data_IF_842967011188
#
_entry.id   IF_842967011188
#
_cell.length_a   1.000
_cell.length_b   1.000
_cell.length_c   1.000
_cell.angle_alpha   90.00
_cell.angle_beta   90.00
_cell.angle_gamma   90.00
#
_symmetry.space_group_name_H-M   'P 1'
#
loop_
_entity.id
_entity.type
_entity.pdbx_description
1 polymer ?
#
# COMPACT_ATOMS: atom_id res chain seq x y z
N UNK A 1 -18.47 16.11 -37.48
CA UNK A 1 -17.60 16.23 -37.26
C UNK A 1 -17.46 15.34 -35.90
N UNK A 2 -16.25 14.91 -35.58
CA UNK A 2 -15.98 14.21 -33.62
C UNK A 2 -15.92 15.79 -33.01
N UNK A 3 -17.08 15.62 -32.26
CA UNK A 3 -17.06 17.06 -31.05
C UNK A 3 -16.05 16.24 -29.82
N UNK A 4 -15.25 17.15 -29.27
CA UNK A 4 -14.73 17.16 -28.07
C UNK A 4 -15.69 17.60 -27.01
N UNK A 5 -16.02 16.39 -25.90
CA UNK A 5 -16.67 16.51 -25.01
C UNK A 5 -16.88 17.40 -23.92
N UNK A 6 -15.50 17.89 -23.76
CA UNK A 6 -14.84 18.44 -22.75
C UNK A 6 -14.16 20.06 -23.85
N UNK A 7 -14.18 21.53 -23.11
CA UNK A 7 -13.07 22.14 -23.55
C UNK A 7 -11.70 21.95 -23.86
N UNK A 8 -10.85 22.87 -24.61
CA UNK A 8 -10.00 22.75 -24.46
C UNK A 8 -9.21 23.10 -23.44
N UNK A 9 -9.51 23.77 -22.65
CA UNK A 9 -8.63 24.17 -21.14
C UNK A 9 -8.94 23.18 -20.18
N UNK A 10 -10.29 22.69 -20.22
CA UNK A 10 -10.47 21.27 -19.71
C UNK A 10 -9.99 19.58 -20.01
N UNK A 11 -10.15 19.75 -21.31
CA UNK A 11 -8.70 18.54 -21.37
C UNK A 11 -7.45 18.69 -21.23
N UNK A 12 -6.66 20.15 -21.45
CA UNK A 12 -5.55 20.60 -20.71
C UNK A 12 -5.21 20.00 -19.37
N UNK A 13 -6.07 20.71 -18.58
CA UNK A 13 -6.35 20.31 -17.35
C UNK A 13 -6.37 18.70 -16.63
N UNK A 14 -7.32 17.89 -17.53
CA UNK A 14 -7.60 16.02 -16.96
C UNK A 14 -6.55 15.63 -17.52
N UNK A 15 -5.77 16.30 -18.26
CA UNK A 15 -4.37 15.29 -18.84
C UNK A 15 -3.44 15.26 -17.92
N UNK A 16 -3.15 16.62 -17.57
CA UNK A 16 -1.69 17.12 -16.80
C UNK A 16 -2.04 16.45 -15.17
N UNK A 17 -2.95 16.31 -14.47
CA UNK A 17 -3.61 15.33 -13.75
C UNK A 17 -3.41 14.32 -13.90
N UNK A 18 -4.01 13.43 -14.36
CA UNK A 18 -3.75 11.97 -15.00
C UNK A 18 -2.35 11.83 -15.10
N UNK A 19 -1.37 12.67 -15.66
CA UNK A 19 0.30 12.70 -16.53
C UNK A 19 0.58 12.41 -14.56
N UNK A 20 0.10 13.52 -13.78
CA UNK A 20 0.96 13.48 -12.39
C UNK A 20 0.38 11.93 -11.60
N UNK A 21 -0.77 12.07 -11.69
CA UNK A 21 -1.76 10.44 -10.99
C UNK A 21 -0.67 9.53 -11.49
N UNK A 22 -0.11 9.41 -12.58
CA UNK A 22 0.57 8.45 -13.32
C UNK A 22 2.40 8.35 -12.34
N UNK A 23 2.36 9.49 -12.43
CA UNK A 23 3.58 9.40 -11.88
C UNK A 23 3.43 9.17 -10.01
N UNK A 24 2.77 9.33 -9.25
CA UNK A 24 2.48 8.90 -8.06
C UNK A 24 1.79 7.71 -8.00
N UNK A 25 1.08 7.08 -8.53
CA UNK A 25 0.82 5.34 -8.90
C UNK A 25 2.61 4.72 -9.67
N UNK A 26 2.93 5.26 -10.00
CA UNK A 26 4.03 4.68 -9.94
C UNK A 26 5.63 4.46 -8.55
N UNK A 27 5.37 5.47 -8.05
CA UNK A 27 6.53 5.79 -7.13
C UNK A 27 5.72 4.63 -5.91
N UNK A 28 4.05 4.51 -5.46
CA UNK A 28 3.94 3.88 -5.08
C UNK A 28 3.88 2.84 -5.27
N UNK A 29 3.49 2.02 -6.13
CA UNK A 29 4.19 1.06 -6.64
C UNK A 29 5.86 0.54 -6.62
N UNK A 30 6.65 1.37 -6.67
CA UNK A 30 7.63 1.34 -6.37
C UNK A 30 8.12 0.85 -4.82
N UNK A 31 7.06 1.71 -4.13
CA UNK A 31 7.84 2.15 -3.04
C UNK A 31 7.16 0.44 -2.23
N UNK A 32 6.19 -0.31 -2.66
CA UNK A 32 5.70 -1.63 -2.07
C UNK A 32 5.97 -2.71 -2.45
N UNK A 33 6.89 -2.53 -3.68
CA UNK A 33 7.75 -3.40 -4.24
C UNK A 33 8.52 -3.64 -3.41
N UNK A 34 9.65 -2.50 -2.62
CA UNK A 34 10.61 -2.10 -1.78
C UNK A 34 10.10 -2.89 -0.18
N UNK A 35 8.84 -2.36 -0.07
CA UNK A 35 7.98 -3.33 1.07
C UNK A 35 8.24 -4.77 0.98
N UNK A 36 7.86 -5.45 -0.37
CA UNK A 36 7.75 -6.72 -0.43
C UNK A 36 8.73 -7.22 -0.06
N UNK A 37 9.80 -6.62 -0.68
CA UNK A 37 10.85 -7.21 -0.86
C UNK A 37 12.02 -6.98 0.90
N UNK A 38 11.72 -6.49 1.35
CA UNK A 38 11.97 -5.87 2.71
C UNK A 38 11.18 -7.39 3.95
N UNK A 39 9.73 -7.12 3.45
CA UNK A 39 8.62 -8.52 4.06
C UNK A 39 9.75 -9.91 3.54
N UNK A 40 9.74 -10.19 2.79
CA UNK A 40 10.62 -11.52 2.66
C UNK A 40 11.49 -11.65 2.93
N UNK A 41 12.82 -10.57 3.13
CA UNK A 41 14.14 -11.06 3.92
C UNK A 41 13.59 -10.64 5.67
N UNK A 42 12.82 -10.33 5.80
CA UNK A 42 12.73 -10.60 7.50
C UNK A 42 11.91 -11.40 7.58
N UNK A 43 11.17 -12.49 6.76
CA UNK A 43 10.96 -13.99 6.56
C UNK A 43 11.81 -14.48 6.56
N UNK A 44 12.54 -14.48 5.76
CA UNK A 44 14.20 -15.69 5.71
C UNK A 44 14.81 -15.40 6.98
N UNK A 45 14.74 -14.45 7.76
CA UNK A 45 15.46 -13.82 9.00
C UNK A 45 14.92 -14.86 9.99
N UNK A 46 13.23 -14.55 9.91
CA UNK A 46 12.55 -15.44 10.73
C UNK A 46 12.96 -17.17 10.83
N UNK A 47 12.81 -17.46 9.72
CA UNK A 47 13.11 -18.75 9.38
C UNK A 47 14.56 -19.24 9.07
N UNK A 48 15.66 -18.43 9.78
CA UNK A 48 16.88 -18.58 9.11
C UNK A 48 17.67 -19.96 9.88
N UNK A 49 17.16 -20.52 10.47
CA UNK A 49 17.84 -21.91 11.16
C UNK A 49 16.85 -22.97 9.93
N UNK A 50 16.00 -23.08 9.45
CA UNK A 50 15.25 -23.56 8.12
C UNK A 50 16.30 -23.25 7.07
N UNK A 51 16.67 -22.52 6.92
CA UNK A 51 17.56 -22.67 5.48
C UNK A 51 17.81 -23.86 4.92
N UNK A 52 17.69 -23.89 3.57
CA UNK A 52 18.27 -24.99 3.08
C UNK A 52 19.54 -25.04 2.68
N UNK A 53 20.34 -26.38 3.12
CA UNK A 53 21.61 -26.40 3.42
C UNK A 53 22.50 -25.82 2.02
N UNK A 54 21.75 -26.37 0.69
CA UNK A 54 22.42 -25.05 -0.47
C UNK A 54 22.69 -23.57 -0.49
N UNK A 55 21.85 -23.40 0.01
CA UNK A 55 21.51 -21.95 0.14
C UNK A 55 22.65 -21.42 1.31
N UNK A 56 22.74 -22.10 2.37
CA UNK A 56 23.97 -21.54 3.56
C UNK A 56 24.94 -21.85 2.95
N UNK A 57 25.47 -23.07 2.32
CA UNK A 57 27.08 -22.95 2.01
C UNK A 57 27.20 -21.99 1.13
N UNK A 58 26.30 -21.20 0.19
CA UNK A 58 26.83 -20.05 -0.56
C UNK A 58 26.87 -18.72 0.32
N UNK A 59 26.27 -18.72 1.11
CA UNK A 59 26.22 -17.66 2.23
C UNK A 59 27.45 -16.86 2.59
N UNK A 60 27.71 -15.93 2.21
CA UNK A 60 29.77 -15.44 2.56
C UNK A 60 30.03 -14.99 4.10
N UNK A 61 30.67 -15.18 4.78
CA UNK A 61 31.33 -15.75 6.08
C UNK A 61 30.28 -14.39 6.84
N UNK A 62 30.77 -13.04 6.23
CA UNK A 62 30.38 -11.58 6.76
C UNK A 62 28.56 -11.81 6.86
N UNK A 63 27.84 -11.99 6.13
CA UNK A 63 26.46 -12.47 6.20
C UNK A 63 26.17 -13.35 7.18
N UNK A 64 26.79 -14.69 7.33
CA UNK A 64 26.34 -15.58 8.67
C UNK A 64 26.46 -14.90 10.05
N UNK A 65 27.84 -14.55 9.97
CA UNK A 65 28.09 -13.67 10.57
C UNK A 65 26.82 -12.63 11.39
N UNK A 66 26.36 -12.09 10.57
CA UNK A 66 25.21 -11.05 11.03
C UNK A 66 24.46 -11.35 11.06
N UNK A 67 23.67 -12.63 10.85
CA UNK A 67 22.60 -13.60 10.70
C UNK A 67 22.39 -13.89 12.51
N UNK A 68 23.48 -14.26 13.14
CA UNK A 68 23.47 -14.77 14.23
C UNK A 68 23.49 -13.60 15.07
N UNK A 69 23.76 -12.00 14.83
CA UNK A 69 23.55 -11.18 16.02
C UNK A 69 21.62 -10.61 15.32
N UNK A 70 21.09 -10.97 14.54
CA UNK A 70 19.61 -10.66 14.61
C UNK A 70 19.05 -11.06 15.83
N UNK A 71 17.61 -10.06 15.78
CA UNK A 71 16.99 -10.45 17.29
C UNK A 71 16.38 -11.66 17.13
N UNK A 72 15.46 -12.24 18.24
CA UNK A 72 15.24 -13.28 18.52
C UNK A 72 13.81 -13.50 17.66
N UNK A 73 13.35 -14.53 16.72
CA UNK A 73 12.34 -14.55 15.84
C UNK A 73 11.57 -13.71 16.31
N UNK A 74 10.68 -13.96 17.73
CA UNK A 74 9.66 -13.61 18.08
C UNK A 74 9.54 -11.76 17.97
N UNK A 75 10.68 -11.06 18.06
CA UNK A 75 10.30 -9.57 17.63
C UNK A 75 9.98 -9.27 16.11
N UNK A 76 11.10 -10.07 15.56
CA UNK A 76 11.21 -9.90 13.68
C UNK A 76 9.24 -9.53 13.25
N UNK A 77 8.31 -10.54 13.89
CA UNK A 77 6.56 -10.72 13.79
C UNK A 77 6.14 -9.81 13.25
N UNK A 78 6.22 -8.63 13.91
CA UNK A 78 6.00 -7.28 14.26
C UNK A 78 6.63 -6.63 12.66
N UNK A 79 7.80 -6.40 12.46
CA UNK A 79 8.39 -5.61 11.25
C UNK A 79 7.58 -6.14 10.39
N UNK A 80 7.48 -7.72 9.46
CA UNK A 80 7.06 -8.58 9.01
C UNK A 80 5.85 -8.30 8.77
N UNK A 81 4.82 -8.28 9.53
CA UNK A 81 3.48 -7.60 9.56
C UNK A 81 3.19 -6.09 8.61
N UNK A 82 3.74 -5.02 9.53
CA UNK A 82 3.87 -3.75 8.83
C UNK A 82 4.26 -3.74 8.00
N UNK A 83 5.27 -4.29 6.92
CA UNK A 83 6.27 -4.04 6.41
C UNK A 83 5.34 -4.91 4.88
N UNK A 84 4.45 -6.30 5.46
CA UNK A 84 4.20 -6.50 4.57
C UNK A 84 2.58 -5.72 4.31
N UNK A 85 1.55 -5.54 5.26
CA UNK A 85 0.57 -4.48 5.13
C UNK A 85 0.83 -3.27 4.66
N UNK A 86 1.80 -2.46 4.80
CA UNK A 86 2.08 -1.89 3.92
C UNK A 86 2.27 -1.96 2.41
N UNK A 87 3.05 -2.88 2.57
CA UNK A 87 3.44 -3.41 1.03
C UNK A 87 1.88 -3.62 -0.08
N UNK A 88 0.98 -4.32 0.92
CA UNK A 88 -0.12 -4.72 0.32
C UNK A 88 -1.06 -3.23 -0.15
N UNK A 89 -0.73 -2.31 0.87
CA UNK A 89 -1.63 -1.08 0.67
C UNK A 89 -0.82 0.12 -0.46
N UNK A 90 0.91 0.13 -0.14
CA UNK A 90 1.48 0.88 -1.38
C UNK A 90 1.42 0.00 -2.99
N UNK A 91 0.56 -1.31 -3.00
CA UNK A 91 0.21 -1.99 -4.32
C UNK A 91 -0.81 -1.48 -4.72
N UNK A 92 -1.94 -1.49 -4.01
CA UNK A 92 -2.86 -0.93 -4.13
C UNK A 92 -3.41 0.31 -4.43
N UNK A 93 -2.70 1.25 -3.53
CA UNK A 93 -2.84 2.74 -3.90
C UNK A 93 -2.45 3.11 -5.00
N UNK A 94 -1.17 2.57 -5.26
CA UNK A 94 -0.43 2.80 -6.43
C UNK A 94 -1.36 2.37 -7.88
N UNK A 95 -1.75 0.93 -7.83
CA UNK A 95 -2.17 0.46 -8.89
C UNK A 95 -3.34 1.47 -9.26
N UNK A 96 -4.51 1.66 -8.54
CA UNK A 96 -5.70 2.59 -8.75
C UNK A 96 -5.25 3.73 -8.79
N UNK A 97 -4.54 4.80 -8.41
CA UNK A 97 -4.04 5.86 -8.88
C UNK A 97 -3.29 5.75 -10.66
N UNK A 98 -2.41 5.22 -10.58
CA UNK A 98 -2.39 5.25 -12.00
C UNK A 98 -3.09 4.38 -13.23
N UNK A 99 -3.78 3.98 -12.61
CA UNK A 99 -4.94 3.34 -13.76
C UNK A 99 -6.49 4.49 -13.85
N UNK A 100 -5.89 5.12 -12.28
CA UNK A 100 -6.89 6.59 -13.09
C UNK A 100 -6.76 7.19 -14.24
N UNK A 101 -5.00 7.87 -13.48
CA UNK A 101 -4.39 8.45 -14.42
C UNK A 101 -4.30 7.83 -15.76
N UNK A 102 -4.06 6.92 -16.40
CA UNK A 102 -3.81 6.47 -17.70
C UNK A 102 -5.19 6.75 -18.00
N UNK A 103 -6.39 6.60 -17.20
CA UNK A 103 -7.47 6.87 -18.44
C UNK A 103 -8.00 8.14 -18.31
N UNK A 104 -7.34 9.22 -17.87
CA UNK A 104 -7.61 10.82 -17.74
C UNK A 104 -6.86 11.22 -18.81
N UNK A 105 -5.60 10.63 -18.84
CA UNK A 105 -4.96 10.44 -20.13
C UNK A 105 -5.20 10.56 -21.79
N UNK A 106 -6.20 9.75 -21.36
CA UNK A 106 -7.21 9.11 -22.43
C UNK A 106 -8.07 10.39 -22.99
N UNK A 107 -8.64 10.87 -22.54
CA UNK A 107 -9.52 11.89 -22.40
C UNK A 107 -9.00 13.07 -23.47
N UNK A 108 -7.40 13.72 -22.81
CA UNK A 108 -6.88 14.44 -23.92
C UNK A 108 -6.71 13.93 -25.03
N UNK A 109 -6.43 12.89 -25.69
CA UNK A 109 -5.58 12.22 -26.32
C UNK A 109 -6.78 11.52 -27.64
N UNK A 110 -7.98 11.10 -27.42
CA UNK A 110 -9.05 10.60 -28.07
C UNK A 110 -10.15 12.16 -28.28
N UNK A 111 -10.84 11.76 -29.15
CA UNK A 111 -12.52 11.84 -29.43
C UNK A 111 -13.34 11.27 -29.49
N UNK A 112 -14.84 11.75 -29.29
CA UNK A 112 -15.98 11.12 -28.98
C UNK A 112 -15.76 9.89 -27.73
N UNK A 113 -15.33 9.49 -26.86
CA UNK A 113 -15.20 8.79 -25.52
C UNK A 113 -14.81 8.99 -24.31
N UNK A 114 -14.76 10.57 -24.07
CA UNK A 114 -14.14 11.22 -23.28
C UNK A 114 -15.02 11.02 -21.73
N UNK A 115 -16.01 10.36 -21.69
CA UNK A 115 -16.89 10.78 -20.64
C UNK A 115 -16.45 9.38 -20.38
N UNK A 116 -16.98 7.91 -21.21
CA UNK A 116 -16.10 6.63 -20.94
C UNK A 116 -14.85 6.58 -20.22
N UNK A 117 -13.80 7.17 -20.60
CA UNK A 117 -12.91 7.52 -20.23
C UNK A 117 -13.04 8.25 -19.08
N UNK A 118 -13.89 8.77 -18.40
CA UNK A 118 -13.41 9.59 -17.41
C UNK A 118 -14.32 8.70 -16.52
N UNK A 119 -15.56 7.93 -16.60
CA UNK A 119 -15.53 6.80 -16.02
C UNK A 119 -15.15 5.59 -15.06
N UNK A 120 -14.28 5.78 -16.66
CA UNK A 120 -13.10 4.73 -15.95
C UNK A 120 -12.35 4.62 -15.25
N UNK A 121 -11.83 6.32 -15.04
CA UNK A 121 -10.66 7.06 -14.26
C UNK A 121 -11.43 6.97 -12.94
N UNK A 122 -12.70 7.47 -12.58
CA UNK A 122 -13.33 7.68 -11.22
C UNK A 122 -13.84 6.31 -10.64
N UNK A 123 -14.12 5.47 -11.38
CA UNK A 123 -14.10 3.98 -10.77
C UNK A 123 -12.79 3.69 -10.31
N UNK A 124 -11.74 3.43 -10.96
CA UNK A 124 -10.87 3.42 -10.47
C UNK A 124 -10.37 4.01 -9.13
N UNK A 125 -10.42 5.39 -8.98
CA UNK A 125 -10.64 6.59 -7.89
C UNK A 125 -11.65 5.74 -6.59
N UNK A 126 -13.30 5.54 -7.07
CA UNK A 126 -13.97 5.41 -6.17
C UNK A 126 -13.50 3.82 -5.24
N UNK A 127 -12.50 3.04 -6.22
CA UNK A 127 -12.38 1.78 -5.25
C UNK A 127 -11.18 1.99 -4.37
N UNK A 128 -10.20 2.55 -5.16
CA UNK A 128 -9.40 3.53 -3.94
C UNK A 128 -10.24 4.45 -2.75
N UNK A 129 -10.74 5.17 -2.82
CA UNK A 129 -11.40 6.18 -1.40
C UNK A 129 -12.17 4.72 -0.63
N UNK A 130 -13.10 3.95 -1.53
CA UNK A 130 -13.61 2.84 -0.48
C UNK A 130 -12.78 2.50 0.31
N UNK A 131 -11.46 1.70 -0.15
CA UNK A 131 -10.57 0.98 0.64
C UNK A 131 -10.45 2.05 1.60
N UNK A 132 -9.91 2.82 1.38
CA UNK A 132 -9.56 3.64 2.73
C UNK A 132 -10.30 4.03 3.45
N UNK A 133 -11.78 4.59 3.15
CA UNK A 133 -12.73 4.70 3.70
C UNK A 133 -12.91 3.48 4.88
N UNK A 134 -12.91 2.32 4.28
CA UNK A 134 -13.07 0.79 5.76
C UNK A 134 -11.96 1.16 5.96
N UNK A 135 -10.79 0.88 5.65
CA UNK A 135 -10.13 1.00 6.52
C UNK A 135 -9.93 1.78 7.96
N UNK A 136 -10.38 3.43 7.73
CA UNK A 136 -9.84 4.05 8.59
C UNK A 136 -11.35 4.05 9.27
N UNK A 137 -12.45 3.95 9.06
CA UNK A 137 -13.82 3.45 9.69
C UNK A 137 -13.25 2.19 11.04
N UNK A 138 -12.68 1.36 10.60
CA UNK A 138 -12.62 -0.64 11.08
C UNK A 138 -11.27 0.46 12.21
N UNK A 139 -10.26 1.26 11.89
CA UNK A 139 -9.57 1.93 12.69
C UNK A 139 -10.02 2.61 13.52
N UNK A 140 -10.85 3.57 13.16
CA UNK A 140 -11.49 4.27 14.33
C UNK A 140 -12.35 3.95 15.05
N UNK A 141 -12.78 2.57 15.16
CA UNK A 141 -13.71 1.55 15.51
C UNK A 141 -12.32 0.37 16.81
N UNK A 142 -11.86 0.60 16.00
CA UNK A 142 -10.60 -0.35 17.09
C UNK A 142 -9.76 0.49 18.00
N UNK A 143 -9.74 1.69 17.51
CA UNK A 143 -9.03 3.13 18.83
C UNK A 143 -10.38 3.22 19.84
N UNK A 144 -11.64 3.11 19.63
CA UNK A 144 -12.32 3.25 20.42
C UNK A 144 -12.55 2.00 21.48
N UNK A 145 -12.41 1.13 20.75
CA UNK A 145 -12.56 -0.47 21.77
C UNK A 145 -11.71 -0.62 22.55
N UNK A 146 -10.28 0.20 21.98
CA UNK A 146 -9.08 0.05 23.24
C UNK A 146 -9.19 0.53 23.76
N UNK A 147 -9.49 2.22 24.03
CA UNK A 147 -9.72 2.84 24.83
C UNK A 147 -10.67 2.38 25.83
N UNK A 148 -12.08 1.98 25.24
CA UNK A 148 -13.15 1.48 26.22
C UNK A 148 -12.50 0.45 27.51
N UNK A 149 -12.18 -0.20 26.62
CA UNK A 149 -11.07 -2.22 26.99
C UNK A 149 -10.00 -1.48 28.33
N UNK A 150 -9.38 -0.27 28.06
CA UNK A 150 -8.90 -0.06 28.35
C UNK A 150 -9.04 0.74 30.20
N UNK A 151 -10.14 1.67 29.88
CA UNK A 151 -10.49 2.43 31.13
C UNK A 151 -11.43 0.97 31.30
N UNK A 152 -11.84 0.09 31.36
CA UNK A 152 -12.62 -0.56 32.14
C UNK A 152 -11.57 -1.33 32.93
N UNK A 153 -10.74 -1.44 32.25
CA UNK A 153 -9.79 -2.29 33.41
C UNK A 153 -9.31 -1.37 34.20
N UNK A 154 -8.71 -0.43 33.80
CA UNK A 154 -8.31 0.47 35.16
C UNK A 154 -9.76 0.72 36.38
N UNK A 155 -11.03 0.78 35.58
CA UNK A 155 -12.01 0.61 36.88
C UNK A 155 -12.50 -0.01 38.04
N UNK A 156 -11.69 -1.58 36.68
CA UNK A 156 -12.01 -2.91 37.84
C UNK A 156 -10.69 -2.75 38.53
N UNK A 157 -9.39 -2.45 38.35
CA UNK A 157 -8.51 -2.16 39.59
C UNK A 157 -8.38 -1.10 40.71
N UNK A 158 -9.26 -0.09 40.35
CA UNK A 158 -9.93 0.66 41.65
C UNK A 158 -10.73 -0.12 42.51
N UNK A 159 -11.16 -0.95 42.15
CA UNK A 159 -12.31 -1.57 43.00
C UNK A 159 -12.30 -2.57 43.77
N UNK A 160 -10.73 -3.66 43.24
CA UNK A 160 -10.14 -4.45 43.89
C UNK A 160 -9.04 -4.24 44.99
N UNK A 161 -8.78 -2.63 44.79
CA UNK A 161 -7.62 -2.28 45.99
C UNK A 161 -8.28 -1.40 46.90
#
# INVERSE_FOLDING_TARGET
>A
MPQYEFTADQNSLIGALGSKMKGVGAFFIIVGILHLLVTALIIAAIYRNNLPPDVMANVPAEVKAKLETLPPQHHLWGFAANAGISSLLYLCLGGWTRGAGASFRKISATENNDISHLMNGLGSLNSMYALIYTLLVFFMLAVVAAIALGLYGQWQLMQGA
#
